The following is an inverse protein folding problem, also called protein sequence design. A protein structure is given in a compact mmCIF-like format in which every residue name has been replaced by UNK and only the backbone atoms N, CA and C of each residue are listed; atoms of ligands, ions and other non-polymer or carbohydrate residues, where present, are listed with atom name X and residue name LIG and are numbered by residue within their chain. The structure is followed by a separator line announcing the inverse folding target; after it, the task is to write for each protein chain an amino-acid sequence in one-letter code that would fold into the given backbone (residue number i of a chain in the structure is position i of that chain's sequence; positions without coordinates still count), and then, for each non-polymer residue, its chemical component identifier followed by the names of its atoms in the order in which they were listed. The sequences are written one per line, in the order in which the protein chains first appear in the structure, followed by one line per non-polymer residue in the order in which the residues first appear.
data_IF_476489554152
#
_entry.id   IF_476489554152
#
_cell.length_a   1.000
_cell.length_b   1.000
_cell.length_c   1.000
_cell.angle_alpha   90.00
_cell.angle_beta   90.00
_cell.angle_gamma   90.00
#
_symmetry.space_group_name_H-M   'P 1'
#
loop_
_entity.id
_entity.type
_entity.pdbx_description
1 polymer ?
#
# COMPACT_ATOMS: atom_id res chain seq x y z
N UNK A 1 -32.54 -13.24 -27.68
CA UNK A 1 -31.65 -12.37 -27.71
C UNK A 1 -30.01 -13.07 -26.93
N UNK A 2 -29.24 -12.66 -27.72
CA UNK A 2 -27.90 -13.04 -26.72
C UNK A 2 -27.81 -12.13 -25.49
N UNK A 3 -27.23 -13.25 -24.39
CA UNK A 3 -27.70 -12.54 -22.75
C UNK A 3 -26.22 -11.31 -23.07
N UNK A 4 -26.88 -10.03 -22.38
CA UNK A 4 -26.54 -8.79 -22.12
C UNK A 4 -25.50 -8.77 -21.15
N UNK A 5 -25.60 -9.73 -19.43
CA UNK A 5 -24.57 -9.24 -18.92
C UNK A 5 -23.46 -10.71 -19.06
N UNK A 6 -22.40 -10.21 -18.78
CA UNK A 6 -21.18 -11.09 -18.93
C UNK A 6 -20.51 -10.88 -17.55
N UNK A 7 -19.71 -11.56 -17.18
CA UNK A 7 -19.26 -11.43 -15.84
C UNK A 7 -17.71 -10.81 -16.26
N UNK A 8 -17.31 -9.85 -15.80
CA UNK A 8 -16.44 -9.14 -15.97
C UNK A 8 -14.84 -9.92 -16.19
N UNK A 9 -13.78 -9.98 -16.42
CA UNK A 9 -12.59 -10.70 -16.02
C UNK A 9 -11.58 -10.41 -14.99
N UNK A 10 -11.19 -10.85 -14.37
CA UNK A 10 -10.98 -10.86 -12.81
C UNK A 10 -9.92 -9.26 -13.01
N UNK A 11 -9.17 -8.57 -13.46
CA UNK A 11 -8.15 -7.80 -14.01
C UNK A 11 -9.10 -6.37 -14.08
N UNK A 12 -10.26 -6.65 -14.54
CA UNK A 12 -11.37 -5.27 -14.69
C UNK A 12 -11.77 -4.93 -13.42
N UNK A 13 -11.73 -5.84 -12.89
CA UNK A 13 -13.04 -6.39 -11.65
C UNK A 13 -11.98 -6.04 -10.63
N UNK A 14 -10.81 -6.56 -10.35
CA UNK A 14 -9.54 -5.87 -9.64
C UNK A 14 -9.55 -4.12 -10.21
N UNK A 15 -9.20 -3.89 -11.59
CA UNK A 15 -9.01 -2.22 -11.40
C UNK A 15 -10.48 -1.37 -10.67
N UNK A 16 -11.48 -2.12 -11.38
CA UNK A 16 -12.53 -1.45 -10.23
C UNK A 16 -12.88 -1.37 -8.89
N UNK A 17 -12.56 -2.29 -8.13
CA UNK A 17 -12.37 -2.46 -6.99
C UNK A 17 -11.02 -1.89 -6.23
N UNK A 18 -10.06 -1.69 -6.99
CA UNK A 18 -8.93 -0.79 -6.38
C UNK A 18 -9.16 0.51 -6.29
N UNK A 19 -9.89 1.21 -7.33
CA UNK A 19 -10.60 2.33 -7.98
C UNK A 19 -11.47 2.98 -6.60
N UNK A 20 -12.62 2.18 -6.17
CA UNK A 20 -13.08 2.13 -4.94
C UNK A 20 -11.80 2.77 -3.46
N UNK A 21 -11.11 2.14 -3.12
CA UNK A 21 -10.11 2.18 -2.52
C UNK A 21 -8.96 3.01 -2.73
N UNK A 22 -8.38 3.41 -4.09
CA UNK A 22 -7.11 4.70 -4.53
C UNK A 22 -7.93 5.56 -5.43
N UNK A 23 -8.34 6.39 -4.59
CA UNK A 23 -8.97 7.47 -5.75
C UNK A 23 -7.38 8.55 -6.12
N UNK A 24 -6.85 8.91 -5.54
CA UNK A 24 -5.53 9.88 -5.49
C UNK A 24 -4.13 9.34 -4.76
N UNK A 25 -3.13 9.98 -5.49
CA UNK A 25 -1.78 9.36 -4.35
C UNK A 25 -2.09 9.77 -3.23
N UNK A 26 -2.71 10.64 -2.44
CA UNK A 26 -2.97 10.45 -1.08
C UNK A 26 -3.73 9.37 -0.73
N UNK A 27 -4.52 8.94 -1.25
CA UNK A 27 -5.12 7.41 -0.53
C UNK A 27 -3.95 6.28 -0.28
N UNK A 28 -2.88 6.44 -1.46
CA UNK A 28 -2.14 5.19 -1.01
C UNK A 28 -1.50 5.64 -0.22
N UNK A 29 -0.52 7.52 0.32
CA UNK A 29 0.33 7.28 0.96
C UNK A 29 -0.65 7.36 2.50
N UNK A 30 -2.06 7.75 2.71
CA UNK A 30 -2.68 7.17 3.92
C UNK A 30 -2.41 5.59 4.36
N UNK A 31 -3.17 4.83 3.06
CA UNK A 31 -2.37 3.47 3.51
C UNK A 31 -1.53 3.02 3.81
N UNK A 32 -0.51 3.37 3.28
CA UNK A 32 0.70 3.04 3.69
C UNK A 32 1.55 3.43 4.67
N UNK A 33 1.18 5.28 5.28
CA UNK A 33 1.40 5.13 6.91
C UNK A 33 0.46 4.78 7.85
N UNK A 34 -0.61 4.11 7.66
CA UNK A 34 -1.87 3.20 8.63
C UNK A 34 -0.55 2.07 8.56
N UNK A 35 -0.66 1.24 7.43
CA UNK A 35 0.09 0.12 7.73
C UNK A 35 1.77 -0.11 8.14
N UNK A 36 2.27 1.16 7.90
CA UNK A 36 3.37 1.40 8.87
C UNK A 36 3.44 1.53 10.57
N UNK A 37 2.07 2.19 10.90
CA UNK A 37 2.09 2.99 12.44
C UNK A 37 1.26 1.18 13.21
N UNK A 38 0.62 0.45 12.09
CA UNK A 38 0.06 -0.76 12.93
C UNK A 38 1.55 -1.84 12.68
N UNK A 39 2.07 -1.86 11.62
CA UNK A 39 3.59 -2.24 12.14
C UNK A 39 4.06 -2.25 13.67
N UNK A 40 3.60 -1.43 14.10
CA UNK A 40 4.56 -0.68 15.54
C UNK A 40 5.61 0.27 15.23
N UNK A 41 5.62 0.72 14.46
CA UNK A 41 7.21 1.47 13.93
C UNK A 41 7.14 2.75 14.76
N UNK A 42 8.01 3.04 15.01
CA UNK A 42 8.66 4.41 15.64
C UNK A 42 9.47 5.35 15.10
N UNK A 43 9.57 5.35 13.49
CA UNK A 43 10.47 6.04 12.73
C UNK A 43 9.69 5.77 11.53
N UNK A 44 8.70 6.58 10.68
CA UNK A 44 8.37 6.63 8.99
C UNK A 44 8.86 7.65 8.51
N UNK A 45 9.33 7.12 7.05
CA UNK A 45 9.96 8.12 6.10
C UNK A 45 8.88 8.22 4.98
N UNK A 46 8.67 9.41 4.62
CA UNK A 46 7.61 9.66 3.27
C UNK A 46 8.43 9.64 2.12
N UNK A 47 8.64 9.49 0.96
CA UNK A 47 9.27 10.04 -0.13
C UNK A 47 8.94 10.08 -2.07
N UNK A 48 8.67 11.23 -2.16
CA UNK A 48 7.76 11.39 -3.11
C UNK A 48 8.51 11.88 -4.47
N UNK A 49 7.83 11.48 -5.62
CA UNK A 49 7.90 12.41 -7.01
C UNK A 49 6.77 12.32 -7.92
N UNK A 50 6.79 13.41 -8.30
CA UNK A 50 5.94 14.08 -8.77
C UNK A 50 4.22 14.09 -8.52
N UNK A 51 4.66 14.51 -7.16
CA UNK A 51 3.14 14.40 -6.34
C UNK A 51 2.42 13.29 -5.84
N UNK A 52 3.48 12.10 -5.82
CA UNK A 52 3.23 10.55 -6.10
C UNK A 52 2.78 9.92 -6.67
N UNK A 53 2.69 10.68 -8.46
CA UNK A 53 2.09 9.87 -9.59
C UNK A 53 3.62 8.67 -10.27
N UNK A 54 4.65 9.66 -9.92
CA UNK A 54 5.90 8.59 -10.46
C UNK A 54 6.19 8.10 -9.35
N UNK A 55 6.31 8.16 -8.04
CA UNK A 55 6.93 7.39 -7.21
C UNK A 55 6.15 8.07 -5.53
N UNK A 56 6.17 6.90 -5.11
CA UNK A 56 5.85 7.31 -3.71
C UNK A 56 6.15 5.87 -2.82
N UNK A 57 7.03 6.18 -1.82
CA UNK A 57 7.82 5.15 -1.12
C UNK A 57 7.83 5.60 0.43
N UNK A 58 6.94 4.35 1.33
CA UNK A 58 7.48 4.50 2.92
C UNK A 58 8.20 3.56 3.07
N UNK A 59 8.93 4.17 3.85
CA UNK A 59 9.83 3.26 5.02
C UNK A 59 9.94 3.49 6.37
N UNK A 60 9.43 2.04 6.68
CA UNK A 60 9.34 2.22 8.41
C UNK A 60 10.66 0.97 8.88
N UNK A 61 10.59 1.34 10.27
CA UNK A 61 11.53 0.10 11.54
C UNK A 61 10.40 -0.42 12.09
N UNK A 62 9.40 -0.73 11.89
CA UNK A 62 8.21 -1.77 12.11
C UNK A 62 8.48 -3.08 12.58
N UNK A 63 7.73 -4.22 12.71
CA UNK A 63 7.99 -5.39 13.13
C UNK A 63 8.21 -6.16 12.10
N UNK A 64 8.26 -5.86 10.59
CA UNK A 64 8.49 -6.06 9.34
C UNK A 64 7.77 -7.95 8.53
N UNK A 65 7.99 -8.08 7.96
CA UNK A 65 7.04 -9.54 7.58
C UNK A 65 8.10 -10.83 7.03
N UNK A 66 8.03 -12.06 7.75
CA UNK A 66 8.27 -12.97 7.24
C UNK A 66 8.40 -13.47 5.36
N UNK A 67 9.03 -13.90 4.81
CA UNK A 67 8.62 -13.80 3.26
C UNK A 67 7.25 -14.60 2.90
N UNK A 68 6.80 -15.75 3.42
CA UNK A 68 4.96 -15.88 3.38
C UNK A 68 4.23 -14.78 3.74
N UNK A 69 4.33 -13.88 4.75
CA UNK A 69 3.55 -13.21 4.96
C UNK A 69 3.61 -12.09 3.97
N UNK A 70 4.84 -11.68 3.68
CA UNK A 70 4.82 -10.15 2.63
C UNK A 70 4.15 -10.61 1.05
N UNK A 71 4.05 -11.82 1.08
CA UNK A 71 3.79 -12.54 -0.43
C UNK A 71 2.09 -12.64 -0.12
N UNK A 72 1.62 -12.87 0.68
CA UNK A 72 0.42 -12.34 1.34
C UNK A 72 -0.70 -11.67 1.29
N UNK A 73 0.59 -10.26 1.86
CA UNK A 73 0.10 -9.27 2.01
C UNK A 73 -0.46 -8.42 0.72
N UNK A 74 -0.18 -9.41 -0.32
CA UNK A 74 -0.76 -8.72 -1.86
C UNK A 74 -2.35 -9.92 -2.44
N UNK A 75 -2.72 -10.67 -1.75
CA UNK A 75 -3.73 -11.10 -1.70
C UNK A 75 -4.85 -10.39 -1.22
N UNK A 76 -5.87 -10.31 -1.87
CA UNK A 76 -7.49 -9.86 -1.31
C UNK A 76 -7.79 -10.70 -0.14
N UNK A 77 -8.45 -9.69 0.90
CA UNK A 77 -8.98 -10.41 1.92
C UNK A 77 -8.08 -11.09 2.71
N UNK A 78 -6.86 -11.23 2.80
CA UNK A 78 -5.17 -11.19 3.43
C UNK A 78 -4.74 -10.59 4.98
N UNK A 79 -5.45 -10.91 5.89
CA UNK A 79 -5.34 -9.70 7.12
C UNK A 79 -4.66 -10.83 8.63
N UNK A 80 -3.73 -10.11 9.15
CA UNK A 80 -3.56 -10.55 10.49
C UNK A 80 -3.80 -9.68 11.30
N UNK A 81 -4.94 -9.17 10.89
CA UNK A 81 -5.73 -8.21 11.78
C UNK A 81 -6.96 -8.79 12.66
N UNK A 82 -7.46 -9.45 11.65
CA UNK A 82 -8.82 -10.02 11.93
C UNK A 82 -8.87 -11.59 11.75
N UNK A 83 -10.09 -12.48 12.43
CA UNK A 83 -9.46 -14.11 12.21
C UNK A 83 -10.95 -14.22 12.48
N UNK A 84 -11.66 -13.59 12.98
CA UNK A 84 -13.17 -13.92 13.50
C UNK A 84 -14.08 -13.20 13.48
N UNK A 85 -15.24 -13.30 13.27
CA UNK A 85 -16.34 -11.95 13.25
C UNK A 85 -16.36 -11.13 14.15
N UNK A 86 -16.43 -11.43 15.19
CA UNK A 86 -15.96 -10.74 16.81
C UNK A 86 -15.20 -10.36 16.60
N UNK A 87 -13.92 -9.92 16.19
CA UNK A 87 -12.63 -9.27 16.25
C UNK A 87 -13.03 -7.83 15.26
N UNK A 88 -14.08 -7.90 14.70
CA UNK A 88 -14.79 -6.69 14.23
C UNK A 88 -15.21 -5.71 15.48
N UNK A 89 -15.84 -5.89 16.40
CA UNK A 89 -16.15 -5.54 17.44
C UNK A 89 -15.10 -4.72 18.12
N UNK A 90 -13.70 -5.73 18.05
CA UNK A 90 -12.40 -4.78 19.18
C UNK A 90 -11.22 -4.41 18.13
N UNK A 91 -11.85 -4.47 16.75
CA UNK A 91 -10.55 -3.57 15.96
C UNK A 91 -9.90 -2.68 16.96
N UNK A 92 -8.55 -2.43 17.13
CA UNK A 92 -7.78 -1.54 17.41
C UNK A 92 -6.63 -0.93 15.94
N UNK A 93 -6.89 -1.24 15.03
CA UNK A 93 -5.95 -1.14 14.11
C UNK A 93 -6.56 -0.35 13.11
N UNK A 94 -5.52 0.75 12.43
CA UNK A 94 -6.30 1.48 11.13
C UNK A 94 -7.14 0.79 10.08
N UNK A 95 -6.02 -0.03 9.97
CA UNK A 95 -6.99 -0.79 8.43
C UNK A 95 -6.91 -2.56 8.82
N UNK A 96 -8.17 -3.34 8.43
CA UNK A 96 -8.33 -4.40 8.91
C UNK A 96 -8.54 -5.10 7.42
N UNK A 97 -9.50 -4.71 6.24
CA UNK A 97 -9.81 -5.22 5.17
C UNK A 97 -9.06 -6.43 4.34
N UNK A 98 -7.97 -6.09 4.75
CA UNK A 98 -6.84 -6.66 3.72
C UNK A 98 -7.04 -6.91 2.44
N UNK A 99 -7.63 -5.03 2.01
CA UNK A 99 -7.54 -5.03 0.41
C UNK A 99 -6.36 -4.00 -0.01
N UNK A 100 -5.30 -3.08 0.67
CA UNK A 100 -5.16 -1.78 0.24
C UNK A 100 -4.14 -1.94 -0.39
N UNK A 101 -3.21 -3.23 -0.59
CA UNK A 101 -1.70 -3.07 -0.68
C UNK A 101 -2.38 -3.78 -2.43
N UNK A 102 -3.24 -4.85 -1.97
CA UNK A 102 -3.51 -5.89 -3.54
C UNK A 102 -4.34 -4.97 -4.41
N UNK A 103 -5.10 -4.03 -4.26
CA UNK A 103 -5.72 -2.65 -4.71
C UNK A 103 -4.69 -1.72 -5.19
N UNK A 104 -3.67 -1.52 -4.80
CA UNK A 104 -2.36 -0.48 -5.03
C UNK A 104 -1.37 -1.52 -5.65
N UNK A 105 -1.72 -3.01 -6.05
CA UNK A 105 -0.92 -3.43 -6.67
C UNK A 105 -1.80 -3.83 -7.96
N UNK A 106 -3.01 -3.74 -7.73
CA UNK A 106 -3.90 -3.49 -9.44
C UNK A 106 -3.38 -2.57 -10.42
N UNK A 107 -3.05 -1.73 -9.83
CA UNK A 107 -3.51 0.05 -10.82
C UNK A 107 -1.33 0.82 -10.23
N UNK A 108 -0.63 0.10 -10.25
CA UNK A 108 0.61 0.73 -9.80
C UNK A 108 1.66 -0.54 -10.14
N UNK A 109 2.82 -0.30 -10.27
CA UNK A 109 4.25 -1.39 -9.89
C UNK A 109 4.85 -0.74 -8.40
N UNK A 110 4.46 -2.14 -7.43
CA UNK A 110 4.76 -2.19 -5.94
C UNK A 110 6.29 -2.84 -6.04
N UNK A 111 7.11 -2.36 -5.00
CA UNK A 111 8.29 -3.18 -4.50
C UNK A 111 7.92 -2.72 -2.93
N UNK A 112 8.21 -4.18 -2.67
CA UNK A 112 7.92 -4.38 -1.03
C UNK A 112 9.08 -4.62 -0.65
N UNK A 113 10.49 -3.96 0.27
CA UNK A 113 11.32 -5.12 0.64
C UNK A 113 11.14 -4.85 2.34
N UNK A 114 11.10 -5.92 3.22
CA UNK A 114 11.01 -6.36 4.12
C UNK A 114 12.29 -7.04 5.54
N UNK A 115 12.15 -6.91 6.36
CA UNK A 115 12.62 -7.86 7.35
C UNK A 115 12.48 -7.75 8.42
N UNK A 116 11.84 -8.93 9.11
CA UNK A 116 11.89 -9.19 10.89
C UNK A 116 12.90 -9.12 11.52
N UNK A 117 12.91 -8.33 12.95
CA UNK A 117 14.12 -8.07 13.59
C UNK A 117 15.32 -9.52 13.78
N UNK A 118 14.61 -10.75 13.70
CA UNK A 118 15.25 -11.63 13.89
C UNK A 118 16.23 -12.31 13.23
N UNK A 119 15.40 -11.60 12.09
CA UNK A 119 16.27 -12.41 10.86
C UNK A 119 17.45 -11.79 9.96
N UNK A 120 18.62 -12.40 9.54
CA UNK A 120 19.76 -11.77 8.80
C UNK A 120 19.64 -11.39 7.35
N UNK A 121 18.56 -11.82 7.06
CA UNK A 121 18.39 -11.69 4.91
C UNK A 121 17.04 -11.30 5.36
N UNK A 122 16.68 -10.18 4.61
CA UNK A 122 15.40 -10.05 4.20
C UNK A 122 14.60 -10.19 3.01
N UNK A 123 13.50 -9.79 2.55
CA UNK A 123 12.67 -10.39 1.13
C UNK A 123 12.66 -8.92 0.35
N UNK A 124 13.17 -9.19 -1.04
CA UNK A 124 12.39 -8.24 -1.71
C UNK A 124 11.40 -8.66 -2.65
N UNK A 125 10.18 -8.09 -3.00
CA UNK A 125 8.46 -8.67 -3.47
C UNK A 125 8.23 -7.57 -4.19
N UNK A 126 8.33 -8.27 -6.25
CA UNK A 126 8.03 -6.63 -7.09
C UNK A 126 6.58 -7.11 -7.97
N UNK A 127 5.81 -6.87 -7.74
CA UNK A 127 4.51 -7.05 -7.87
C UNK A 127 4.24 -5.82 -9.22
N UNK A 128 3.36 -6.03 -10.06
CA UNK A 128 2.98 -5.33 -11.41
C UNK A 128 1.40 -5.97 -11.91
N UNK A 129 0.16 -5.44 -12.05
CA UNK A 129 -1.14 -5.69 -11.76
C UNK A 129 -1.54 -6.89 -11.39
N UNK A 130 -0.73 -6.89 -10.03
CA UNK A 130 -1.33 -7.72 -8.78
C UNK A 130 -0.95 -9.30 -9.62
N UNK A 131 0.35 -9.21 -10.42
CA UNK A 131 1.02 -10.32 -10.87
C UNK A 131 2.59 -9.98 -9.94
N UNK A 132 2.97 -11.29 -9.01
CA UNK A 132 3.86 -11.00 -8.56
C UNK A 132 5.22 -11.31 -10.00
N UNK A 133 5.81 -10.49 -9.89
CA UNK A 133 7.27 -10.40 -10.89
C UNK A 133 8.18 -10.52 -10.67
N UNK A 134 8.86 -10.89 -8.86
CA UNK A 134 9.69 -11.08 -8.75
C UNK A 134 9.76 -11.48 -7.37
N UNK A 135 10.50 -12.48 -6.58
CA UNK A 135 10.74 -12.46 -5.79
C UNK A 135 12.35 -12.68 -5.14
N UNK A 136 12.67 -12.23 -4.63
CA UNK A 136 14.27 -12.28 -3.92
C UNK A 136 14.80 -12.37 -2.62
N UNK A 137 15.95 -12.20 -2.12
CA UNK A 137 16.41 -12.49 -1.02
C UNK A 137 17.07 -11.05 -0.66
N UNK A 138 17.43 -10.35 -0.08
CA UNK A 138 17.90 -8.99 -0.27
C UNK A 138 18.21 -8.43 1.26
N UNK A 139 19.33 -7.81 1.38
CA UNK A 139 19.89 -7.31 2.95
C UNK A 139 19.17 -6.03 2.45
N UNK A 140 18.36 -5.78 3.80
CA UNK A 140 17.46 -4.94 3.61
C UNK A 140 17.84 -4.71 5.48
N UNK A 141 17.10 -3.16 5.24
CA UNK A 141 17.22 -3.02 7.09
C UNK A 141 16.37 -3.48 7.96
N UNK A 142 16.21 -4.11 8.63
CA UNK A 142 14.20 -4.11 9.70
C UNK A 142 13.43 -3.26 9.70
N UNK A 143 12.32 -3.86 9.14
CA UNK A 143 11.00 -3.16 9.16
C UNK A 143 10.45 -3.12 7.57
N UNK A 144 9.91 -1.92 6.92
CA UNK A 144 9.54 -2.80 5.64
C UNK A 144 9.69 -1.03 4.72
N UNK A 145 9.58 -1.62 3.75
CA UNK A 145 9.70 -0.39 2.92
C UNK A 145 8.69 -0.73 1.36
N UNK A 146 7.84 0.37 1.09
CA UNK A 146 6.95 0.10 0.03
C UNK A 146 7.03 1.15 -0.86
N UNK A 147 7.10 0.71 -1.94
CA UNK A 147 7.64 1.48 -3.22
C UNK A 147 6.66 1.65 -4.34
N UNK A 148 5.76 2.38 -4.59
CA UNK A 148 4.78 2.61 -5.82
C UNK A 148 5.43 3.33 -6.71
N UNK A 149 5.13 2.99 -7.72
CA UNK A 149 5.65 3.68 -9.07
C UNK A 149 4.49 3.30 -10.04
N UNK A 150 4.42 4.63 -10.51
CA UNK A 150 3.64 4.61 -11.88
C UNK A 150 2.33 4.25 -11.41
N UNK A 151 1.58 5.43 -10.54
CA UNK A 151 -0.04 4.79 -9.90
C UNK A 151 -0.97 5.00 -11.25
N UNK A 152 -1.51 4.34 -11.35
CA UNK A 152 -2.63 4.66 -12.45
C UNK A 152 -2.19 3.81 -13.72
N UNK A 153 -0.61 3.36 -14.17
CA UNK A 153 -0.57 3.06 -15.59
C UNK A 153 -0.85 2.52 -15.99
N UNK A 154 -2.04 1.24 -15.76
CA UNK A 154 -3.01 0.88 -16.66
C UNK A 154 -4.56 1.08 -16.40
N UNK A 155 -4.55 2.14 -16.10
CA UNK A 155 -6.00 3.31 -15.76
C UNK A 155 -6.01 4.46 -16.73
N UNK A 156 -5.68 4.74 -17.93
CA UNK A 156 -5.15 6.28 -18.37
C UNK A 156 -6.23 7.07 -17.87
N UNK A 157 -7.65 6.62 -17.78
CA UNK A 157 -8.79 7.87 -17.62
C UNK A 157 -8.25 8.41 -16.23
N UNK A 158 -8.66 7.43 -15.48
CA UNK A 158 -7.64 7.89 -14.05
C UNK A 158 -6.92 9.20 -13.85
N UNK A 159 -5.20 8.55 -14.33
CA UNK A 159 -4.64 9.05 -14.58
C UNK A 159 -4.90 10.68 -15.37
N UNK A 160 -5.64 10.83 -16.22
CA UNK A 160 -5.82 12.11 -16.67
C UNK A 160 -6.98 12.87 -16.00
N UNK A 161 -7.89 12.34 -15.07
CA UNK A 161 -8.55 12.98 -13.85
C UNK A 161 -7.24 13.92 -12.74
N UNK A 162 -6.00 13.31 -12.94
CA UNK A 162 -5.59 13.91 -11.85
C UNK A 162 -5.54 15.30 -11.77
N UNK A 163 -5.21 15.73 -10.58
CA UNK A 163 -5.18 17.38 -10.58
C UNK A 163 -3.41 17.62 -10.80
N UNK A 164 -3.14 18.92 -10.97
CA UNK A 164 -1.28 19.46 -11.13
C UNK A 164 -1.13 19.20 -10.05
N UNK A 165 0.25 18.48 -10.09
CA UNK A 165 1.12 18.71 -9.33
C UNK A 165 1.34 19.44 -7.59
N UNK A 166 0.97 20.70 -7.99
CA UNK A 166 0.28 21.44 -6.67
C UNK A 166 -0.28 20.91 -5.61
N UNK A 167 -1.69 20.85 -6.45
CA UNK A 167 -2.86 20.23 -6.00
C UNK A 167 -2.83 18.93 -5.20
N UNK A 168 -2.10 17.45 -5.83
CA UNK A 168 -1.92 16.58 -5.37
C UNK A 168 -0.67 16.27 -4.41
N UNK A 169 0.24 17.25 -4.36
CA UNK A 169 0.94 17.25 -3.23
C UNK A 169 0.13 17.92 -2.17
N UNK A 170 -0.60 19.54 -2.20
CA UNK A 170 -1.29 19.90 -0.62
C UNK A 170 -2.13 18.32 -0.52
N UNK A 171 -3.07 18.10 -0.89
CA UNK A 171 -3.63 16.74 -0.66
C UNK A 171 -2.68 15.59 0.29
N UNK A 172 -1.96 15.05 -0.43
CA UNK A 172 -0.39 14.18 0.70
C UNK A 172 -0.28 15.53 1.79
N UNK A 173 0.07 16.46 1.73
CA UNK A 173 0.86 16.93 2.72
C UNK A 173 0.05 16.71 4.10
N UNK A 174 -1.96 17.34 3.74
CA UNK A 174 -2.95 17.29 4.52
C UNK A 174 -2.60 16.40 5.00
N UNK A 175 -2.59 14.87 4.27
CA UNK A 175 -2.78 13.57 5.27
C UNK A 175 -2.18 12.88 5.73
N UNK A 176 -0.84 13.41 4.95
CA UNK A 176 0.58 13.13 6.14
C UNK A 176 0.65 14.14 7.47
N UNK A 177 0.48 15.03 7.50
CA UNK A 177 0.21 16.12 8.83
C UNK A 177 -1.18 15.18 9.50
N UNK A 178 -2.57 14.83 8.90
CA UNK A 178 -3.55 14.25 10.14
C UNK A 178 -3.08 13.04 10.66
N UNK A 179 -2.06 12.07 9.73
CA UNK A 179 -1.31 10.95 10.76
C UNK A 179 -0.84 11.28 11.58
N UNK A 180 0.29 12.10 10.94
CA UNK A 180 1.51 12.49 12.03
C UNK A 180 0.99 13.13 13.28
N UNK A 181 0.28 14.46 13.49
CA UNK A 181 -0.26 14.61 14.69
C UNK A 181 -1.43 13.77 15.42
N UNK A 182 -1.86 12.69 14.59
CA UNK A 182 -2.43 11.75 15.98
C UNK A 182 -1.67 11.04 15.88
N UNK A 183 -0.31 10.46 16.06
CA UNK A 183 0.46 9.70 16.77
C UNK A 183 1.97 10.69 16.99
N UNK A 184 1.97 11.27 17.69
CA UNK A 184 2.78 12.04 18.41
C UNK A 184 4.44 11.52 18.58
N UNK A 185 4.24 10.04 19.34
CA UNK A 185 4.84 9.19 19.65
C UNK A 185 5.96 8.77 18.97
N UNK A 186 5.52 8.76 17.38
CA UNK A 186 6.38 8.25 15.51
C UNK A 186 7.06 9.32 15.35
N UNK A 187 8.47 9.40 15.19
CA UNK A 187 9.20 10.36 14.38
C UNK A 187 8.43 10.10 12.77
N UNK A 188 8.19 11.31 12.07
CA UNK A 188 7.69 11.33 10.65
C UNK A 188 8.19 12.21 9.82
N UNK A 189 9.11 11.45 8.47
CA UNK A 189 9.55 12.61 7.79
C UNK A 189 9.06 12.51 6.26
N UNK A 190 8.89 13.78 5.62
CA UNK A 190 8.99 13.41 4.40
C UNK A 190 9.54 14.42 3.30
#
# INVERSE_FOLDING_TARGET
MPDIIQLLPDHVANQIAAGEVVQRPASVVKELLENAIDAKSTVITLVLKDAGKTLIQVTDNGTGMSPADALLSFERHATSKIKIAEDLFKLNTKGFRGEALASIAAIAHVSLKTKQHDQQIGTKINVEGNKVVGQEQAVVPEGTTIAVKNLFFNIPARRNFLKSNPVETRHIIDEFHRVALAHPGIAFTM
#
